data_IF_810664229957
#
_entry.id   IF_810664229957
#
_cell.length_a   1.000
_cell.length_b   1.000
_cell.length_c   1.000
_cell.angle_alpha   90.00
_cell.angle_beta   90.00
_cell.angle_gamma   90.00
#
_symmetry.space_group_name_H-M   'P 1'
#
loop_
_entity.id
_entity.type
_entity.pdbx_description
1 polymer ?
#
# COMPACT_ATOMS: atom_id res chain seq x y z
N UNK A 1 6.53 16.84 -6.91
CA UNK A 1 5.32 16.18 -7.51
C UNK A 1 4.37 15.28 -6.23
N UNK A 2 3.07 14.87 -5.94
CA UNK A 2 2.37 13.71 -5.70
C UNK A 2 2.82 12.61 -6.17
N UNK A 3 3.27 11.28 -5.78
CA UNK A 3 3.46 9.87 -6.46
C UNK A 3 2.09 9.03 -6.09
N UNK A 4 2.22 8.26 -7.00
CA UNK A 4 1.57 7.10 -6.39
C UNK A 4 1.99 5.70 -5.98
N UNK A 5 1.87 5.82 -4.44
CA UNK A 5 3.06 4.44 -4.14
C UNK A 5 2.30 3.50 -3.99
N UNK A 6 2.07 1.71 -4.69
CA UNK A 6 1.78 0.71 -4.49
C UNK A 6 2.62 0.19 -2.92
N UNK A 7 1.73 -0.76 -2.00
CA UNK A 7 2.74 -1.26 -1.10
C UNK A 7 2.48 -2.47 -1.08
N UNK A 8 2.93 -3.63 -1.69
CA UNK A 8 2.91 -5.01 -0.87
C UNK A 8 3.45 -5.39 0.60
N UNK A 9 2.52 -5.90 1.16
CA UNK A 9 3.31 -6.20 2.67
C UNK A 9 1.69 -7.05 3.04
N UNK A 10 2.26 -7.81 4.43
CA UNK A 10 1.51 -8.48 5.03
C UNK A 10 0.09 -7.62 5.42
N UNK A 11 -0.62 -8.68 6.20
CA UNK A 11 -2.07 -7.90 6.77
C UNK A 11 -1.75 -6.54 7.43
N UNK A 12 -2.16 -5.61 6.64
CA UNK A 12 -2.00 -4.07 7.06
C UNK A 12 -2.79 -4.22 8.84
N UNK A 13 -3.42 -4.95 9.60
CA UNK A 13 -4.09 -5.03 10.21
C UNK A 13 -3.12 -5.96 11.44
N UNK A 14 -1.84 -6.54 10.87
CA UNK A 14 -1.32 -7.42 12.40
C UNK A 14 0.18 -6.13 12.31
N UNK A 15 0.13 -5.01 11.55
CA UNK A 15 1.26 -4.26 11.52
C UNK A 15 1.93 -3.92 13.28
N UNK A 16 3.03 -4.48 13.41
CA UNK A 16 3.51 -3.52 14.91
C UNK A 16 3.97 -2.13 14.47
N UNK A 17 2.95 -1.24 14.70
CA UNK A 17 3.45 0.19 14.20
C UNK A 17 4.93 1.15 14.76
N UNK A 18 5.32 -0.13 15.52
CA UNK A 18 6.90 1.05 16.45
C UNK A 18 7.89 0.23 15.77
N UNK A 19 7.77 -1.38 15.19
CA UNK A 19 9.05 -1.73 14.71
C UNK A 19 8.84 -2.26 13.02
N UNK A 20 7.45 -1.78 12.59
CA UNK A 20 7.89 -2.05 11.31
C UNK A 20 7.97 -0.81 10.15
N UNK A 21 9.18 -1.04 9.38
CA UNK A 21 10.03 0.01 8.53
C UNK A 21 8.78 -0.20 7.44
N UNK A 22 7.95 -0.84 6.53
CA UNK A 22 6.94 -0.50 5.33
C UNK A 22 5.94 1.06 5.86
N UNK A 23 5.33 0.65 7.24
CA UNK A 23 4.61 1.11 7.67
C UNK A 23 5.24 3.05 8.12
N UNK A 24 6.35 3.14 8.48
CA UNK A 24 7.40 4.23 8.53
C UNK A 24 7.20 5.16 7.15
N UNK A 25 7.62 4.11 6.57
CA UNK A 25 8.01 4.80 4.80
C UNK A 25 6.65 4.96 4.44
N UNK A 26 5.54 4.69 4.88
CA UNK A 26 4.15 4.90 4.17
C UNK A 26 3.48 5.71 4.72
N UNK A 27 3.70 6.07 6.43
CA UNK A 27 3.90 7.37 6.87
C UNK A 27 4.47 8.70 6.51
N UNK A 28 5.50 8.71 5.71
CA UNK A 28 6.73 9.26 5.22
C UNK A 28 5.96 9.45 3.96
N UNK A 29 5.98 8.80 2.96
CA UNK A 29 5.09 8.85 1.67
C UNK A 29 4.18 9.90 1.78
N UNK A 30 2.96 9.63 2.64
CA UNK A 30 2.20 10.50 2.85
C UNK A 30 2.04 11.45 3.36
N UNK A 31 3.55 12.04 4.39
CA UNK A 31 3.66 12.81 4.71
C UNK A 31 4.42 14.40 3.70
N UNK A 32 5.02 13.58 2.45
CA UNK A 32 5.14 14.30 1.33
C UNK A 32 3.93 14.40 -0.04
N UNK A 33 2.66 13.71 0.50
CA UNK A 33 1.52 14.24 0.04
C UNK A 33 1.63 13.04 -0.97
N UNK A 34 1.81 12.26 -0.76
CA UNK A 34 1.91 10.76 -2.02
C UNK A 34 0.67 9.92 -1.65
N UNK A 35 -0.10 9.27 -1.97
CA UNK A 35 -0.72 8.37 -2.22
C UNK A 35 -0.50 7.20 -2.10
N UNK A 36 -1.21 6.46 -1.10
CA UNK A 36 -0.81 5.47 -0.71
C UNK A 36 -1.53 4.14 -1.58
N UNK A 37 -1.35 2.53 -2.16
CA UNK A 37 -2.45 1.56 -2.37
C UNK A 37 -2.24 0.42 -1.71
N UNK A 38 -2.53 -0.51 -1.40
CA UNK A 38 -2.27 -1.78 -0.19
C UNK A 38 -2.63 -2.89 -1.30
N UNK A 39 -1.86 -4.08 -0.99
CA UNK A 39 -2.01 -5.06 -1.40
C UNK A 39 -1.33 -6.37 -0.67
N UNK A 40 -1.96 -7.35 -0.55
CA UNK A 40 -1.09 -8.65 -0.23
C UNK A 40 -0.61 -9.33 -1.47
N UNK A 41 0.31 -10.00 -1.05
CA UNK A 41 1.17 -10.63 -2.17
C UNK A 41 0.16 -11.72 -3.32
N UNK A 42 -0.63 -11.85 -2.56
CA UNK A 42 -1.61 -13.39 -3.07
C UNK A 42 -2.42 -12.85 -4.04
N UNK A 43 -2.71 -11.54 -4.26
CA UNK A 43 -3.59 -10.51 -4.84
C UNK A 43 -3.33 -9.76 -6.03
N UNK A 44 -1.99 -10.37 -6.53
CA UNK A 44 -1.25 -10.48 -7.82
C UNK A 44 -2.03 -11.33 -9.05
N UNK A 45 -2.02 -10.64 -10.25
CA UNK A 45 -2.94 -11.17 -11.10
C UNK A 45 -1.86 -10.97 -12.56
N UNK A 46 -1.16 -11.61 -13.39
CA UNK A 46 -1.60 -11.57 -14.73
C UNK A 46 -1.56 -11.86 -16.07
N UNK A 47 -2.22 -10.29 -16.34
CA UNK A 47 -3.32 -10.41 -17.78
C UNK A 47 -2.76 -9.77 -18.69
N UNK A 48 -2.52 -10.74 -20.10
CA UNK A 48 -2.25 -9.91 -21.11
C UNK A 48 -1.05 -9.20 -21.18
N UNK A 49 -0.09 -9.20 -20.63
CA UNK A 49 1.07 -8.13 -20.28
C UNK A 49 0.96 -7.37 -19.14
N UNK A 50 -0.32 -7.29 -18.60
CA UNK A 50 -0.39 -6.51 -17.42
C UNK A 50 -0.26 -7.06 -16.13
N UNK A 51 0.16 -6.29 -14.84
CA UNK A 51 0.51 -6.60 -13.57
C UNK A 51 -0.54 -6.21 -13.40
N UNK A 52 -1.88 -6.54 -12.39
CA UNK A 52 -2.96 -6.31 -11.58
C UNK A 52 -2.58 -6.57 -10.56
N UNK A 53 -3.38 -5.81 -9.55
CA UNK A 53 -3.51 -5.89 -8.05
C UNK A 53 -4.84 -5.94 -7.53
N UNK A 54 -5.60 -6.43 -6.91
CA UNK A 54 -6.70 -6.58 -5.80
C UNK A 54 -6.45 -5.75 -4.74
N UNK A 55 -6.37 -4.70 -4.23
CA UNK A 55 -6.50 -4.21 -3.30
C UNK A 55 -7.26 -2.55 -2.76
N UNK A 56 -6.26 -1.92 -1.89
CA UNK A 56 -7.61 -0.89 -1.38
C UNK A 56 -6.49 0.46 -0.97
N UNK A 57 -7.21 1.77 -1.44
CA UNK A 57 -6.50 2.83 -0.96
C UNK A 57 -5.94 2.78 0.43
N UNK A 58 -5.28 3.53 0.87
CA UNK A 58 -4.99 3.46 1.89
C UNK A 58 -4.42 4.48 2.95
N UNK A 59 -4.81 4.71 3.94
CA UNK A 59 -4.78 5.81 4.94
C UNK A 59 -4.04 5.16 6.04
N UNK A 60 -2.70 6.14 6.34
CA UNK A 60 -1.67 5.74 7.25
C UNK A 60 -1.90 6.54 8.61
N UNK A 61 -1.96 6.21 9.99
CA UNK A 61 -1.84 7.29 10.97
C UNK A 61 -1.55 6.20 12.29
N UNK A 62 -0.25 6.97 13.46
CA UNK A 62 0.43 6.26 14.46
C UNK A 62 -0.66 6.42 15.31
N UNK A 63 -1.42 6.21 15.64
CA UNK A 63 -2.45 5.46 16.56
C UNK A 63 -2.93 3.60 16.99
N UNK A 64 -2.11 3.52 17.85
CA UNK A 64 -2.26 1.90 18.22
C UNK A 64 -3.99 1.73 18.04
N UNK A 65 -3.78 0.60 17.27
CA UNK A 65 -6.07 0.24 17.40
C UNK A 65 -6.64 1.10 16.04
N UNK A 66 -5.81 1.81 15.71
CA UNK A 66 -6.67 2.56 14.60
C UNK A 66 -5.84 3.19 13.45
N UNK A 67 -4.87 2.41 13.05
CA UNK A 67 -3.12 2.63 12.28
C UNK A 67 -3.34 3.20 10.95
N UNK A 68 -4.62 2.73 10.35
CA UNK A 68 -4.94 2.90 8.97
C UNK A 68 -6.75 2.75 8.94
N UNK A 69 -6.75 3.10 7.70
CA UNK A 69 -7.70 3.51 6.74
C UNK A 69 -7.73 2.68 5.66
N UNK A 70 -8.26 1.80 4.67
CA UNK A 70 -8.87 1.35 3.91
C UNK A 70 -10.09 1.98 3.06
N UNK A 71 -9.60 2.30 2.03
CA UNK A 71 -10.76 2.61 1.23
C UNK A 71 -11.66 1.50 0.56
N UNK A 72 -12.34 1.77 -0.46
CA UNK A 72 -13.26 0.27 -1.30
C UNK A 72 -11.95 -0.47 -1.85
N UNK A 73 -12.06 -1.72 -1.71
CA UNK A 73 -11.35 -2.89 -2.90
C UNK A 73 -11.43 -2.65 -3.97
N UNK A 74 -10.55 -2.26 -4.76
CA UNK A 74 -10.87 -2.22 -6.25
C UNK A 74 -9.32 -2.69 -7.11
N UNK A 75 -9.63 -3.42 -8.27
CA UNK A 75 -8.50 -3.95 -9.11
C UNK A 75 -7.46 -2.03 -9.66
N UNK A 76 -6.85 -2.48 -10.13
CA UNK A 76 -5.72 -1.18 -10.39
C UNK A 76 -4.53 -2.20 -11.04
N UNK A 77 -3.72 -1.23 -12.41
CA UNK A 77 -2.82 -2.03 -13.14
C UNK A 77 -1.76 -1.27 -12.42
N UNK A 78 -0.41 -2.30 -11.68
CA UNK A 78 0.67 -1.41 -11.19
C UNK A 78 1.60 -0.66 -12.24
N UNK A 79 1.48 -0.64 -13.41
CA UNK A 79 1.98 0.08 -14.64
C UNK A 79 1.76 0.91 -14.68
N UNK A 80 0.75 1.87 -13.89
CA UNK A 80 0.25 3.10 -13.93
C UNK A 80 0.23 3.69 -12.46
N UNK A 81 1.52 2.41 -11.84
CA UNK A 81 2.50 3.77 -10.39
C UNK A 81 3.35 3.73 -10.65
N UNK A 82 4.00 4.81 -9.58
CA UNK A 82 5.23 5.30 -10.24
C UNK A 82 5.88 4.72 -8.95
N UNK A 83 5.44 4.11 -8.10
CA UNK A 83 6.83 3.15 -7.23
C UNK A 83 5.64 2.23 -7.02
N UNK A 84 6.21 1.08 -6.77
CA UNK A 84 5.81 -0.24 -6.32
C UNK A 84 6.62 -1.19 -4.83
N UNK A 85 6.44 -0.99 -3.64
CA UNK A 85 7.46 -0.92 -2.78
C UNK A 85 6.81 -2.56 -1.87
N UNK A 86 8.00 -3.47 -3.21
CA UNK A 86 7.74 -4.79 -2.29
C UNK A 86 8.58 -5.27 -0.75
N UNK A 87 7.70 -5.43 -0.16
CA UNK A 87 8.55 -6.01 1.02
C UNK A 87 7.63 -7.55 1.60
N UNK A 88 8.90 -8.40 1.96
CA UNK A 88 8.28 -9.58 2.29
C UNK A 88 8.94 -9.53 4.00
#
# INVERSE_FOLDING_TARGET
>A
MALKVALQMDPVEAVNIDADSTFRIGLEAQARGHSLFYYTPGRLAYREGRVLARGWPLELRRVKGDHFTLGPETEVDLGTFDVVWLRQ
#
